data_IF_647608768774
#
_entry.id   IF_647608768774
#
_cell.length_a   1.000
_cell.length_b   1.000
_cell.length_c   1.000
_cell.angle_alpha   90.00
_cell.angle_beta   90.00
_cell.angle_gamma   90.00
#
_symmetry.space_group_name_H-M   'P 1'
#
loop_
_entity.id
_entity.type
_entity.pdbx_description
1 polymer ?
#
# COMPACT_ATOMS: atom_id res chain seq x y z
N UNK A 1 23.60 -30.67 -44.75
CA UNK A 1 24.59 -29.47 -44.31
C UNK A 1 23.85 -28.32 -44.90
N UNK A 2 23.29 -27.95 -46.18
CA UNK A 2 22.64 -26.85 -46.62
C UNK A 2 21.24 -26.42 -46.09
N UNK A 3 20.84 -26.99 -45.04
CA UNK A 3 19.35 -26.55 -44.74
C UNK A 3 19.33 -25.95 -43.33
N UNK A 4 20.23 -25.96 -42.53
CA UNK A 4 20.59 -26.02 -41.54
C UNK A 4 21.08 -24.27 -41.16
N UNK A 5 21.57 -23.69 -42.11
CA UNK A 5 22.25 -22.32 -42.27
C UNK A 5 21.12 -21.24 -42.72
N UNK A 6 19.96 -21.45 -43.35
CA UNK A 6 19.07 -20.60 -43.54
C UNK A 6 17.84 -20.50 -42.51
N UNK A 7 17.33 -21.25 -41.76
CA UNK A 7 16.83 -21.45 -40.76
C UNK A 7 17.73 -19.99 -39.97
N UNK A 8 19.33 -19.98 -39.63
CA UNK A 8 19.13 -19.40 -38.38
C UNK A 8 19.29 -17.76 -39.14
N UNK A 9 19.46 -17.56 -40.56
CA UNK A 9 19.45 -15.76 -40.84
C UNK A 9 18.20 -15.56 -41.15
N UNK A 10 17.00 -16.03 -41.45
CA UNK A 10 15.90 -15.94 -41.51
C UNK A 10 15.57 -15.96 -39.92
N UNK A 11 15.68 -16.67 -39.11
CA UNK A 11 15.16 -16.18 -37.50
C UNK A 11 15.73 -15.21 -36.83
N UNK A 12 17.39 -14.58 -37.34
CA UNK A 12 18.15 -13.00 -37.26
C UNK A 12 17.77 -12.38 -37.78
N UNK A 13 17.33 -12.34 -38.91
CA UNK A 13 16.40 -10.79 -39.50
C UNK A 13 14.87 -11.28 -38.86
N UNK A 14 14.32 -11.88 -38.33
CA UNK A 14 13.33 -11.82 -37.85
C UNK A 14 13.35 -11.19 -36.66
N UNK A 15 13.88 -11.55 -35.39
CA UNK A 15 14.17 -11.19 -34.17
C UNK A 15 14.89 -9.54 -34.61
N UNK A 16 15.83 -9.19 -35.29
CA UNK A 16 15.79 -7.72 -35.51
C UNK A 16 14.79 -7.14 -36.08
N UNK A 17 13.95 -7.36 -37.13
CA UNK A 17 12.55 -6.71 -37.52
C UNK A 17 11.78 -6.67 -35.92
N UNK A 18 11.27 -7.64 -35.05
CA UNK A 18 10.76 -7.78 -33.91
C UNK A 18 10.94 -6.47 -32.88
N UNK A 19 12.33 -6.34 -32.65
CA UNK A 19 13.35 -5.89 -31.81
C UNK A 19 13.09 -4.65 -32.09
N UNK A 20 13.15 -3.78 -33.64
CA UNK A 20 12.92 -2.58 -34.06
C UNK A 20 11.08 -2.68 -33.83
N UNK A 21 10.47 -3.21 -34.08
CA UNK A 21 8.91 -2.72 -33.95
C UNK A 21 8.49 -2.44 -32.77
N UNK A 22 9.39 -3.32 -31.85
CA UNK A 22 8.97 -3.43 -30.27
C UNK A 22 9.78 -1.72 -29.70
N UNK A 23 10.17 -1.52 -30.47
CA UNK A 23 11.12 0.08 -29.81
C UNK A 23 10.39 0.89 -30.19
N UNK A 24 9.72 0.58 -31.19
CA UNK A 24 9.20 1.66 -32.21
C UNK A 24 7.71 2.01 -31.52
N UNK A 25 6.91 1.06 -31.42
CA UNK A 25 5.97 0.90 -30.53
C UNK A 25 6.12 1.32 -29.01
N UNK A 26 7.35 1.06 -28.14
CA UNK A 26 7.46 2.11 -26.88
C UNK A 26 7.89 3.50 -26.79
N UNK A 27 8.43 4.03 -28.24
CA UNK A 27 8.66 4.89 -28.38
C UNK A 27 7.29 5.89 -28.60
N UNK A 28 6.41 5.51 -29.42
CA UNK A 28 5.67 5.89 -30.25
C UNK A 28 4.41 6.29 -28.70
N UNK A 29 4.33 4.86 -27.90
CA UNK A 29 3.57 5.15 -26.56
C UNK A 29 3.97 6.00 -25.49
N UNK A 30 5.25 6.03 -25.14
CA UNK A 30 5.97 6.89 -24.55
C UNK A 30 5.52 8.06 -24.96
N UNK A 31 5.97 8.61 -26.28
CA UNK A 31 5.41 10.36 -26.96
C UNK A 31 3.67 10.67 -26.48
N UNK A 32 2.99 9.68 -26.63
CA UNK A 32 1.54 9.71 -26.75
C UNK A 32 1.15 10.02 -25.03
N UNK A 33 1.90 9.12 -24.52
CA UNK A 33 1.65 9.15 -23.04
C UNK A 33 1.81 10.71 -22.27
N UNK A 34 3.47 11.23 -22.60
CA UNK A 34 3.96 12.60 -22.25
C UNK A 34 2.61 14.12 -23.21
N UNK A 35 2.74 13.87 -24.21
CA UNK A 35 2.14 14.49 -25.04
C UNK A 35 0.44 14.55 -24.76
N UNK A 36 -0.45 13.82 -24.83
CA UNK A 36 -1.44 13.99 -24.58
C UNK A 36 -2.56 13.09 -23.07
N UNK A 37 -2.86 14.23 -22.50
CA UNK A 37 -3.01 14.26 -21.08
C UNK A 37 -4.38 12.95 -21.16
N UNK A 38 -5.18 12.98 -21.59
CA UNK A 38 -6.47 12.25 -22.21
C UNK A 38 -6.24 10.77 -22.60
N UNK A 39 -4.95 10.70 -22.94
CA UNK A 39 -4.58 8.89 -23.76
C UNK A 39 -3.97 8.47 -21.89
N UNK A 40 -2.93 9.36 -21.43
CA UNK A 40 -2.66 9.01 -19.49
C UNK A 40 -3.70 9.14 -18.91
N UNK A 41 -4.67 9.81 -19.03
CA UNK A 41 -6.01 9.98 -17.88
C UNK A 41 -6.54 8.17 -18.17
N UNK A 42 -6.47 7.87 -19.92
CA UNK A 42 -7.07 6.34 -19.64
C UNK A 42 -6.37 5.02 -19.31
N UNK A 43 -5.18 5.24 -19.70
CA UNK A 43 -4.43 4.25 -19.03
C UNK A 43 -3.92 4.47 -18.10
N UNK A 44 -3.47 5.63 -17.17
CA UNK A 44 -4.18 5.57 -15.73
C UNK A 44 -5.29 5.05 -14.73
N UNK A 45 -6.46 5.12 -15.52
CA UNK A 45 -7.52 4.65 -15.26
C UNK A 45 -8.04 3.28 -15.39
N UNK A 46 -7.47 2.50 -16.61
CA UNK A 46 -6.70 1.37 -17.01
C UNK A 46 -5.94 0.64 -16.13
N UNK A 47 -4.98 1.18 -15.77
CA UNK A 47 -3.61 0.45 -14.61
C UNK A 47 -4.62 0.55 -13.47
N UNK A 48 -5.18 1.68 -13.12
CA UNK A 48 -6.21 1.50 -11.99
C UNK A 48 -7.16 0.32 -11.67
N UNK A 49 -7.93 0.60 -12.59
CA UNK A 49 -8.89 -0.58 -13.00
C UNK A 49 -8.83 -1.72 -12.64
N UNK A 50 -7.37 -2.45 -13.56
CA UNK A 50 -6.91 -3.59 -13.36
C UNK A 50 -5.94 -3.88 -12.23
N UNK A 51 -5.28 -3.31 -11.46
CA UNK A 51 -4.86 -2.88 -10.20
C UNK A 51 -5.49 -2.81 -8.94
N UNK A 52 -6.74 -2.82 -9.21
CA UNK A 52 -7.69 -2.29 -8.02
C UNK A 52 -8.32 -3.72 -7.56
N UNK A 53 -6.96 -4.78 -7.56
CA UNK A 53 -6.72 -6.22 -6.71
C UNK A 53 -5.95 -5.87 -5.86
N UNK A 54 -4.86 -4.70 -5.67
CA UNK A 54 -4.06 -4.30 -4.95
C UNK A 54 -4.00 -2.73 -4.50
N UNK A 55 -4.84 -2.46 -3.50
CA UNK A 55 -4.83 -0.95 -2.61
C UNK A 55 -3.08 -0.99 -2.45
N UNK A 56 -3.04 -0.09 -3.10
CA UNK A 56 -1.59 0.06 -3.01
C UNK A 56 -1.56 1.88 -2.05
N UNK A 57 -0.99 1.93 -0.88
CA UNK A 57 -1.44 3.27 -0.47
C UNK A 57 0.64 3.59 -0.46
N UNK A 58 0.18 4.51 -1.53
CA UNK A 58 1.61 5.39 -1.85
C UNK A 58 1.25 6.67 -0.94
N UNK A 59 2.05 7.12 0.22
CA UNK A 59 2.14 8.25 0.68
C UNK A 59 3.02 9.05 0.19
N UNK A 60 3.12 9.82 -0.84
CA UNK A 60 3.71 11.14 -0.99
C UNK A 60 4.44 11.81 0.16
N UNK A 61 5.38 11.95 0.72
CA UNK A 61 6.24 13.30 2.11
C UNK A 61 6.42 13.94 1.32
N UNK A 62 6.01 15.01 1.24
CA UNK A 62 6.88 16.37 0.65
C UNK A 62 7.56 16.65 1.89
N UNK A 63 8.33 16.13 2.53
CA UNK A 63 9.05 17.07 3.68
C UNK A 63 10.34 16.69 3.68
N UNK A 64 11.50 17.27 3.64
CA UNK A 64 12.72 16.95 5.08
C UNK A 64 12.45 17.32 6.12
N UNK A 65 11.32 17.06 7.36
CA UNK A 65 11.30 17.17 8.59
C UNK A 65 12.15 15.11 9.34
N UNK A 66 12.84 16.00 10.43
CA UNK A 66 13.27 15.10 11.44
C UNK A 66 11.78 14.14 11.95
N UNK A 67 11.54 12.78 11.34
CA UNK A 67 10.48 12.10 11.31
C UNK A 67 11.10 11.61 13.11
N UNK A 68 9.87 11.71 14.02
CA UNK A 68 10.26 10.71 14.86
C UNK A 68 10.69 9.65 14.61
N UNK A 69 11.41 9.16 15.69
CA UNK A 69 11.45 7.16 15.78
C UNK A 69 10.17 6.74 16.29
N UNK A 70 9.69 5.44 15.35
CA UNK A 70 8.77 4.89 15.18
C UNK A 70 8.23 4.14 17.05
N UNK A 71 9.58 3.96 17.63
CA UNK A 71 9.18 3.74 18.88
C UNK A 71 8.45 4.82 19.99
N UNK A 72 8.79 6.37 19.28
CA UNK A 72 8.63 7.30 19.94
C UNK A 72 6.66 7.38 19.95
N UNK A 73 6.29 6.26 19.10
CA UNK A 73 4.73 6.56 19.35
C UNK A 73 4.30 5.31 20.03
N UNK A 74 3.27 5.69 20.78
CA UNK A 74 2.41 4.80 22.19
C UNK A 74 0.93 4.95 21.92
N UNK A 75 0.10 3.70 22.10
CA UNK A 75 -0.66 4.10 22.36
C UNK A 75 -1.39 4.35 23.52
N UNK A 76 -1.92 5.46 24.07
CA UNK A 76 -2.00 6.18 25.06
C UNK A 76 -4.02 5.65 25.54
N UNK A 77 -4.44 5.00 24.57
CA UNK A 77 -6.21 4.48 24.86
C UNK A 77 -5.62 2.78 24.04
N UNK A 78 -6.30 1.92 25.23
CA UNK A 78 -6.22 0.72 24.32
C UNK A 78 -7.81 0.30 25.20
N UNK A 79 -8.16 -0.75 24.40
CA UNK A 79 -9.88 -1.24 24.51
C UNK A 79 -9.75 -2.21 25.89
N UNK A 80 -10.68 -2.14 27.13
CA UNK A 80 -10.37 -2.90 28.09
C UNK A 80 -10.25 -4.23 28.26
N UNK A 81 -9.57 -4.62 28.78
CA UNK A 81 -8.71 -6.26 28.51
C UNK A 81 -7.79 -6.55 27.88
N UNK A 82 -6.96 -5.19 27.01
CA UNK A 82 -6.11 -5.29 25.40
C UNK A 82 -4.82 -5.88 26.54
N UNK A 83 -4.14 -7.16 26.27
CA UNK A 83 -2.73 -7.24 26.57
C UNK A 83 -1.94 -7.59 25.62
N UNK A 84 -0.97 -6.71 25.46
CA UNK A 84 0.03 -6.49 24.53
C UNK A 84 0.94 -8.56 24.44
N UNK A 85 0.74 -8.99 23.17
CA UNK A 85 1.83 -10.34 22.85
C UNK A 85 2.54 -10.53 22.44
N UNK A 86 2.33 -9.42 21.35
CA UNK A 86 3.63 -9.29 20.89
C UNK A 86 4.16 -8.05 20.22
N UNK A 87 5.78 -7.74 20.51
CA UNK A 87 6.07 -6.64 19.71
C UNK A 87 7.27 -6.87 18.21
N UNK A 88 7.06 -6.71 17.47
CA UNK A 88 7.98 -6.93 15.88
C UNK A 88 8.42 -5.49 15.55
N UNK A 89 10.05 -5.50 16.01
CA UNK A 89 10.59 -4.12 15.64
C UNK A 89 11.40 -4.66 14.23
N UNK A 90 11.69 -3.43 13.50
CA UNK A 90 12.70 -3.39 12.18
C UNK A 90 12.90 -1.72 12.03
N UNK A 91 13.92 -2.06 11.36
CA UNK A 91 14.23 -0.60 10.81
C UNK A 91 13.21 0.62 10.73
N UNK A 92 12.53 -0.26 9.34
CA UNK A 92 11.78 1.12 9.12
C UNK A 92 10.02 0.48 9.38
N UNK A 93 9.37 -0.05 10.08
CA UNK A 93 8.47 -0.90 10.87
C UNK A 93 8.27 -1.20 12.32
N UNK A 94 6.81 -1.06 12.95
CA UNK A 94 7.19 -1.41 14.05
C UNK A 94 5.54 -2.24 14.07
N UNK A 95 5.49 -3.17 14.89
CA UNK A 95 3.99 -3.68 15.02
C UNK A 95 4.00 -4.30 16.61
N UNK A 96 2.18 -4.17 16.86
CA UNK A 96 2.37 -4.71 18.24
C UNK A 96 0.83 -5.37 18.00
N UNK A 97 0.80 -6.40 18.67
CA UNK A 97 -0.41 -7.71 18.68
C UNK A 97 -0.71 -7.60 19.70
N UNK A 98 -1.85 -7.13 19.91
CA UNK A 98 -2.63 -7.08 21.69
C UNK A 98 -3.90 -8.45 21.24
N UNK A 99 -4.31 -8.72 22.06
CA UNK A 99 -5.43 -9.74 22.57
C UNK A 99 -6.08 -9.12 23.38
N UNK A 100 -7.53 -9.23 23.43
CA UNK A 100 -8.53 -8.88 24.00
C UNK A 100 -9.38 -10.24 25.31
N UNK A 101 -9.47 -10.90 24.24
CA UNK A 101 -9.56 -12.56 24.84
C UNK A 101 -9.25 -13.49 23.83
N UNK A 102 -10.16 -14.75 23.73
CA UNK A 102 -9.41 -15.91 22.81
C UNK A 102 -10.15 -15.51 21.45
N UNK A 103 -11.10 -14.71 21.18
CA UNK A 103 -11.64 -14.49 19.56
C UNK A 103 -11.32 -12.80 19.44
N UNK A 104 -10.87 -12.11 20.13
CA UNK A 104 -10.86 -11.07 19.94
C UNK A 104 -9.46 -10.28 20.09
N UNK A 105 -9.00 -9.35 19.13
CA UNK A 105 -7.54 -9.50 19.17
C UNK A 105 -7.59 -8.27 18.13
N UNK A 106 -6.29 -7.54 18.12
CA UNK A 106 -6.31 -6.33 17.20
C UNK A 106 -4.62 -5.65 16.98
N UNK A 107 -4.33 -5.50 15.92
CA UNK A 107 -2.56 -5.31 15.60
C UNK A 107 -2.79 -3.93 15.18
N UNK A 108 -1.58 -3.41 15.39
CA UNK A 108 -1.07 -1.82 15.03
C UNK A 108 -0.03 -1.50 14.29
N UNK A 109 0.40 -1.65 13.58
CA UNK A 109 1.26 -1.22 11.91
C UNK A 109 1.76 -0.30 11.81
N UNK A 110 3.16 0.48 12.32
CA UNK A 110 3.66 1.65 11.81
C UNK A 110 4.64 1.62 11.15
N UNK A 111 4.88 1.66 9.80
CA UNK A 111 5.95 2.15 9.09
C UNK A 111 6.01 3.67 8.55
N UNK A 112 7.64 3.90 8.52
CA UNK A 112 8.06 4.89 7.66
C UNK A 112 7.42 5.18 6.33
N UNK A 113 7.52 6.40 5.73
CA UNK A 113 6.47 6.86 4.28
C UNK A 113 6.85 6.48 3.14
N UNK A 114 8.02 5.99 3.24
CA UNK A 114 8.88 5.44 1.71
C UNK A 114 8.58 3.77 1.97
N UNK A 115 8.35 3.17 2.85
CA UNK A 115 7.76 1.67 2.86
C UNK A 115 6.18 1.62 2.15
N UNK A 116 6.34 0.83 1.45
CA UNK A 116 5.09 0.48 0.32
C UNK A 116 4.13 -0.57 1.62
N UNK A 117 3.02 0.12 2.02
CA UNK A 117 2.42 -1.22 2.45
C UNK A 117 1.23 -1.42 1.85
N UNK A 118 1.41 -3.19 1.12
CA UNK A 118 0.19 -3.63 0.44
C UNK A 118 -0.89 -4.19 1.21
N UNK A 119 -2.12 -3.20 1.43
CA UNK A 119 -2.96 -3.73 2.06
C UNK A 119 -3.71 -4.29 0.95
N UNK A 120 -4.01 -5.96 1.17
CA UNK A 120 -5.06 -6.98 0.47
C UNK A 120 -6.37 -6.46 0.91
N UNK A 121 -6.85 -5.60 -0.37
CA UNK A 121 -8.54 -5.18 -0.38
C UNK A 121 -9.25 -5.21 -1.63
N UNK A 122 -8.32 -6.66 -2.08
CA UNK A 122 -9.45 -7.62 -3.14
C UNK A 122 -10.67 -7.56 -2.66
N UNK A 123 -12.02 -7.06 -3.99
CA UNK A 123 -12.96 -7.20 -3.69
C UNK A 123 -13.91 -6.31 -2.08
N UNK A 124 -12.70 -5.61 -2.10
CA UNK A 124 -13.70 -4.61 -0.65
C UNK A 124 -14.03 -3.31 -1.20
N UNK A 125 -14.90 -2.81 -0.67
CA UNK A 125 -15.16 -0.86 -0.57
C UNK A 125 -14.47 -0.57 0.52
N UNK A 126 -13.87 0.39 -0.28
CA UNK A 126 -12.66 1.35 0.48
C UNK A 126 -13.73 2.86 0.94
N UNK A 127 -13.65 3.06 2.34
CA UNK A 127 -14.31 4.13 2.18
C UNK A 127 -13.50 5.32 3.15
N UNK A 128 -13.61 6.53 3.17
CA UNK A 128 -12.43 7.45 3.78
C UNK A 128 -13.67 7.91 4.84
N UNK A 129 -12.82 8.19 5.85
CA UNK A 129 -13.57 8.82 7.14
C UNK A 129 -12.49 10.03 8.00
N UNK A 130 -13.57 10.50 8.59
CA UNK A 130 -12.63 11.96 9.21
C UNK A 130 -13.04 11.74 10.85
N UNK A 131 -12.69 11.30 11.75
CA UNK A 131 -13.21 11.15 12.85
C UNK A 131 -12.35 11.31 13.93
N UNK A 132 -12.23 11.92 15.14
CA UNK A 132 -11.54 12.14 16.49
C UNK A 132 -10.11 12.68 16.07
N UNK A 133 -10.35 13.35 14.85
CA UNK A 133 -8.92 14.05 14.41
C UNK A 133 -8.18 13.04 13.31
N UNK A 134 -8.58 11.66 13.36
CA UNK A 134 -7.78 11.08 12.08
C UNK A 134 -8.21 10.87 10.94
N UNK A 135 -7.80 11.42 9.99
CA UNK A 135 -8.24 10.99 8.52
C UNK A 135 -7.41 10.13 8.16
N UNK A 136 -8.35 9.06 7.35
CA UNK A 136 -7.96 7.80 6.80
C UNK A 136 -8.74 7.13 5.94
N UNK A 137 -8.64 6.35 5.19
CA UNK A 137 -9.32 5.28 5.31
C UNK A 137 -9.80 3.67 5.95
N UNK A 138 -11.38 2.91 5.81
CA UNK A 138 -11.65 2.07 6.13
C UNK A 138 -12.01 1.11 5.58
N UNK A 139 -12.03 -0.25 5.64
CA UNK A 139 -12.37 -1.03 4.96
C UNK A 139 -12.69 -2.63 5.65
N UNK A 140 -13.56 -3.31 5.48
CA UNK A 140 -13.77 -4.76 5.78
C UNK A 140 -13.20 -5.98 5.23
N UNK A 141 -12.63 -6.42 5.49
CA UNK A 141 -12.24 -7.88 4.71
C UNK A 141 -12.00 -9.30 5.83
N UNK A 142 -12.79 -10.28 5.14
CA UNK A 142 -12.65 -11.54 6.33
C UNK A 142 -12.66 -11.40 7.41
N UNK A 143 -14.42 -11.02 8.08
CA UNK A 143 -14.28 -10.79 9.26
C UNK A 143 -13.46 -9.35 10.27
N UNK A 144 -12.75 -8.89 9.75
CA UNK A 144 -11.63 -8.32 10.03
C UNK A 144 -11.55 -6.77 9.83
N UNK A 145 -12.12 -5.69 10.33
CA UNK A 145 -11.95 -4.41 10.44
C UNK A 145 -10.60 -3.42 9.95
N UNK A 146 -10.17 -2.48 9.13
CA UNK A 146 -9.13 -2.59 8.68
C UNK A 146 -9.30 -0.45 8.89
N UNK A 147 -8.21 -0.05 9.42
CA UNK A 147 -8.07 1.31 9.30
C UNK A 147 -6.83 1.33 8.64
N UNK A 148 -6.51 2.95 7.80
CA UNK A 148 -5.26 2.75 7.16
C UNK A 148 -5.16 5.01 7.47
N UNK A 149 -4.08 5.00 7.80
CA UNK A 149 -3.67 6.96 8.09
C UNK A 149 -2.54 7.16 7.76
N UNK A 150 -2.03 8.48 7.35
CA UNK A 150 -0.64 8.77 8.04
C UNK A 150 -0.97 9.97 8.95
N UNK A 151 -0.19 10.14 9.97
CA UNK A 151 0.52 11.38 10.49
C UNK A 151 1.94 11.61 10.80
N UNK A 152 1.97 12.82 10.61
CA UNK A 152 3.64 13.14 10.62
C UNK A 152 4.66 12.87 9.82
N UNK A 153 4.21 12.04 8.50
CA UNK A 153 4.57 11.51 7.32
C UNK A 153 5.15 10.03 7.77
N UNK A 154 4.47 9.21 8.90
CA UNK A 154 4.33 7.93 8.95
C UNK A 154 2.89 7.29 8.54
N UNK A 155 3.72 6.33 8.28
CA UNK A 155 1.83 5.16 7.81
C UNK A 155 1.44 4.71 9.27
N UNK A 156 0.18 4.27 9.60
CA UNK A 156 -0.33 3.65 10.13
C UNK A 156 -1.49 2.60 9.80
N UNK A 157 -1.47 1.43 10.30
CA UNK A 157 -2.44 0.41 10.14
C UNK A 157 -2.83 -0.04 11.08
N UNK A 158 -4.16 0.28 11.17
CA UNK A 158 -4.29 -0.89 12.70
C UNK A 158 -6.05 -1.46 12.10
N UNK A 159 -5.47 -3.21 12.78
CA UNK A 159 -6.78 -3.97 12.10
C UNK A 159 -7.32 -5.01 13.16
N UNK A 160 -8.12 -5.95 12.85
CA UNK A 160 -8.58 -6.62 14.08
C UNK A 160 -9.87 -7.10 13.96
N UNK A 161 -10.29 -8.08 14.91
CA UNK A 161 -12.07 -8.55 14.93
C UNK A 161 -12.50 -7.51 15.81
N UNK A 162 -12.14 -5.99 16.47
CA UNK A 162 -12.80 -5.14 17.44
C UNK A 162 -13.50 -4.55 16.39
N UNK A 163 -14.59 -3.70 16.84
CA UNK A 163 -15.30 -2.75 16.20
C UNK A 163 -14.43 -1.40 15.70
N UNK A 164 -15.33 -1.16 14.14
CA UNK A 164 -14.28 0.46 13.69
C UNK A 164 -14.17 1.36 14.76
N UNK A 165 -15.20 1.37 14.90
CA UNK A 165 -15.06 2.68 16.28
C UNK A 165 -14.20 2.54 17.39
N UNK A 166 -13.57 1.47 17.89
CA UNK A 166 -12.44 1.28 18.23
C UNK A 166 -11.11 1.25 18.22
N UNK A 167 -11.40 0.80 16.80
CA UNK A 167 -9.93 1.20 15.95
C UNK A 167 -9.77 2.69 15.81
N UNK A 168 -10.68 3.37 15.56
CA UNK A 168 -10.51 4.56 15.21
C UNK A 168 -10.03 5.22 16.40
N UNK A 169 -10.22 5.29 17.81
CA UNK A 169 -10.09 5.45 19.30
C UNK A 169 -8.57 5.24 19.70
N UNK A 170 -8.04 4.10 19.19
CA UNK A 170 -6.93 3.18 19.37
C UNK A 170 -6.21 4.55 18.29
N UNK A 171 -6.09 4.92 16.79
CA UNK A 171 -5.76 5.49 16.01
C UNK A 171 -5.87 6.84 16.63
N UNK A 172 -6.80 7.52 17.12
CA UNK A 172 -6.83 8.87 18.03
C UNK A 172 -5.84 9.43 18.91
N UNK A 173 -6.07 8.08 19.47
CA UNK A 173 -4.70 7.52 21.49
C UNK A 173 -3.67 7.36 21.03
N UNK A 174 -3.11 7.55 19.52
CA UNK A 174 -1.32 6.82 19.37
C UNK A 174 -0.85 8.45 19.13
N UNK A 175 0.21 8.48 20.08
CA UNK A 175 0.81 9.60 20.22
C UNK A 175 2.25 9.67 20.25
N UNK A 176 3.15 10.38 20.13
CA UNK A 176 4.64 10.91 20.31
C UNK A 176 5.43 10.94 22.05
N UNK A 177 6.14 10.32 22.83
CA UNK A 177 6.54 10.89 23.71
C UNK A 177 7.56 11.50 23.29
#
# INVERSE_FOLDING_TARGET
>A
FRRVLFRSIVFRRFGKAVAVAAITITLLFSTAMVTNAKIREKVIAWIVETFEKYSIFELQSDGENTKPDLQSYKPTYLPDGAELKNTVEQPEMLAYEYAINESSYFNILLSKSDTRIYADAENTEIESFDKDGVIGYYFKKDDLNYICYERDGDFFSIYGSIDMDELIKIAAGITTE
#
